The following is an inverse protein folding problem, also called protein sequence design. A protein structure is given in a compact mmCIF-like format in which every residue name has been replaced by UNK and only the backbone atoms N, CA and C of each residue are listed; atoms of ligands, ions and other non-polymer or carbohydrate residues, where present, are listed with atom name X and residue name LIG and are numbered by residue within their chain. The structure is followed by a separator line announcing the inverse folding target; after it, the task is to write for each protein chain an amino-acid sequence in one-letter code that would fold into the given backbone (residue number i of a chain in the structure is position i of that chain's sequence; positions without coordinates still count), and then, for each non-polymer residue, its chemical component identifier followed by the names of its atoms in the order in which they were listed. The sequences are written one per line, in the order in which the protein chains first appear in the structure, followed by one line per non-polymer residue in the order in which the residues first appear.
data_IF_416419054719
#
_entry.id   IF_416419054719
#
_cell.length_a   1.000
_cell.length_b   1.000
_cell.length_c   1.000
_cell.angle_alpha   90.00
_cell.angle_beta   90.00
_cell.angle_gamma   90.00
#
_symmetry.space_group_name_H-M   'P 1'
#
loop_
_entity.id
_entity.type
_entity.pdbx_description
1 polymer ?
#
# COMPACT_ATOMS: atom_id res chain seq x y z
N UNK A 1 66.62 -6.75 -15.20
CA UNK A 1 65.39 -7.17 -13.84
C UNK A 1 64.96 -6.64 -13.45
N UNK A 2 64.70 -5.28 -14.07
CA UNK A 2 64.07 -4.75 -13.16
C UNK A 2 62.61 -4.07 -13.39
N UNK A 3 61.86 -4.78 -14.44
CA UNK A 3 60.55 -4.35 -15.12
C UNK A 3 59.69 -5.60 -14.25
N UNK A 4 60.07 -6.63 -13.49
CA UNK A 4 59.39 -7.60 -12.16
C UNK A 4 58.75 -7.18 -11.36
N UNK A 5 59.50 -6.02 -10.52
CA UNK A 5 59.40 -5.49 -9.49
C UNK A 5 58.14 -4.63 -9.22
N UNK A 6 57.88 -3.50 -10.46
CA UNK A 6 56.88 -2.77 -10.46
C UNK A 6 55.59 -3.59 -10.68
N UNK A 7 54.90 -4.68 -11.21
CA UNK A 7 54.22 -5.24 -11.92
C UNK A 7 53.53 -5.72 -10.17
N UNK A 8 54.17 -6.57 -9.54
CA UNK A 8 53.82 -6.75 -8.05
C UNK A 8 53.00 -5.70 -6.70
N UNK A 9 54.19 -4.87 -7.35
CA UNK A 9 53.84 -3.41 -6.43
C UNK A 9 52.36 -2.95 -6.56
N UNK A 10 52.01 -2.70 -7.61
CA UNK A 10 50.53 -2.39 -8.77
C UNK A 10 49.56 -3.45 -8.02
N UNK A 11 49.98 -4.56 -8.12
CA UNK A 11 48.71 -5.50 -7.57
C UNK A 11 48.47 -5.90 -6.58
N UNK A 12 49.54 -5.37 -5.41
CA UNK A 12 48.90 -5.78 -3.88
C UNK A 12 48.35 -4.45 -3.54
N UNK A 13 48.47 -3.03 -4.15
CA UNK A 13 47.65 -2.00 -3.88
C UNK A 13 46.59 -2.10 -4.32
N UNK A 14 46.23 -2.75 -5.49
CA UNK A 14 44.62 -3.05 -5.61
C UNK A 14 43.91 -3.81 -4.98
N UNK A 15 44.18 -5.10 -4.02
CA UNK A 15 43.96 -6.02 -3.16
C UNK A 15 43.72 -4.55 -1.75
N UNK A 16 44.35 -4.05 -1.44
CA UNK A 16 43.89 -2.98 -0.74
C UNK A 16 42.80 -2.14 -0.64
N UNK A 17 42.39 -1.72 -1.63
CA UNK A 17 41.10 -0.96 -1.61
C UNK A 17 39.94 -2.23 -1.88
N UNK A 18 39.62 -3.28 -1.76
CA UNK A 18 38.93 -3.90 -1.52
C UNK A 18 38.68 -3.49 -0.49
N UNK A 19 37.64 -2.13 0.13
CA UNK A 19 36.82 -1.68 1.12
C UNK A 19 35.66 -2.90 0.90
N UNK A 20 35.62 -3.79 1.69
CA UNK A 20 34.35 -4.43 2.18
C UNK A 20 33.24 -3.50 2.18
N UNK A 21 32.52 -2.72 1.35
CA UNK A 21 31.42 -2.36 1.94
C UNK A 21 30.55 -3.69 2.42
N UNK A 22 30.91 -3.49 4.16
CA UNK A 22 29.96 -3.85 5.44
C UNK A 22 28.72 -3.65 4.76
N UNK A 23 27.65 -4.46 4.28
CA UNK A 23 26.11 -4.42 3.80
C UNK A 23 25.89 -4.62 5.22
N UNK A 24 26.00 -2.67 5.57
CA UNK A 24 24.94 -2.79 6.85
C UNK A 24 24.34 -3.80 7.27
N UNK A 25 24.68 -4.67 8.37
CA UNK A 25 23.65 -6.05 8.50
C UNK A 25 22.10 -5.20 8.78
N UNK A 26 20.81 -5.95 7.91
CA UNK A 26 19.92 -5.73 8.15
C UNK A 26 19.16 -5.84 9.29
N UNK A 27 20.20 -6.42 10.14
CA UNK A 27 19.78 -6.83 12.00
C UNK A 27 19.52 -5.26 12.71
N UNK A 28 21.11 -4.45 12.08
CA UNK A 28 21.14 -3.33 12.59
C UNK A 28 20.34 -2.34 12.61
N UNK A 29 19.51 -1.87 11.12
CA UNK A 29 18.94 -1.37 11.05
C UNK A 29 17.56 -1.87 11.83
N UNK A 30 17.40 -2.84 12.22
CA UNK A 30 16.51 -3.07 13.50
C UNK A 30 16.77 -2.14 14.70
N UNK A 31 17.59 -1.63 14.79
CA UNK A 31 17.30 -0.60 16.10
C UNK A 31 16.81 0.44 16.27
N UNK A 32 16.40 0.78 15.04
CA UNK A 32 15.37 1.89 15.04
C UNK A 32 14.04 1.37 15.70
N UNK A 33 13.84 1.89 16.75
CA UNK A 33 12.80 0.80 17.59
C UNK A 33 11.40 1.37 16.77
N UNK A 34 10.65 0.17 16.70
CA UNK A 34 9.18 0.70 16.34
C UNK A 34 8.88 0.98 17.40
N UNK A 35 7.77 1.98 17.14
CA UNK A 35 6.42 2.92 18.09
C UNK A 35 6.18 1.76 19.04
N UNK A 36 5.60 2.05 20.17
CA UNK A 36 4.99 1.55 21.37
C UNK A 36 3.78 1.25 20.85
N UNK A 37 3.33 -0.06 20.51
CA UNK A 37 2.08 -0.52 19.47
C UNK A 37 2.05 -0.34 18.03
N UNK A 38 3.13 -0.58 17.49
CA UNK A 38 3.25 -1.32 16.62
C UNK A 38 2.75 -2.34 15.86
N UNK A 39 2.14 -2.57 14.77
CA UNK A 39 0.92 -3.60 14.46
C UNK A 39 1.33 -4.56 13.13
N UNK A 40 1.49 -5.82 13.45
CA UNK A 40 1.29 -6.68 12.10
C UNK A 40 0.26 -6.56 11.42
N UNK A 41 0.39 -6.16 10.08
CA UNK A 41 -0.66 -5.78 9.05
C UNK A 41 -0.03 -6.95 7.72
N UNK A 42 -1.13 -8.07 7.55
CA UNK A 42 -1.47 -8.73 6.54
C UNK A 42 -2.00 -8.15 5.41
N UNK A 43 -1.10 -7.51 4.22
CA UNK A 43 -1.86 -6.56 3.34
C UNK A 43 -2.55 -7.93 2.30
N UNK A 44 -3.58 -8.37 1.76
CA UNK A 44 -3.53 -9.14 0.97
C UNK A 44 -3.65 -8.57 -0.21
N UNK A 45 -3.57 -9.21 -1.69
CA UNK A 45 -3.19 -8.79 -2.87
C UNK A 45 -5.07 -8.34 -3.06
N UNK A 46 -5.15 -7.35 -3.83
CA UNK A 46 -6.24 -6.46 -4.44
C UNK A 46 -7.39 -6.86 -4.90
N UNK A 47 -8.13 -7.30 -5.34
CA UNK A 47 -9.06 -7.79 -6.40
C UNK A 47 -9.54 -6.90 -7.34
N UNK A 48 -10.15 -7.36 -8.17
CA UNK A 48 -11.59 -6.14 -8.41
C UNK A 48 -12.28 -7.64 -9.52
N UNK A 49 -13.42 -7.24 -9.44
CA UNK A 49 -14.78 -7.87 -9.47
C UNK A 49 -15.36 -7.85 -11.07
N UNK A 50 -14.82 -6.67 -12.08
CA UNK A 50 -15.40 -6.39 -13.26
C UNK A 50 -15.02 -5.47 -13.69
N UNK A 51 -14.86 -5.64 -15.33
CA UNK A 51 -13.72 -4.77 -16.43
C UNK A 51 -12.55 -3.98 -16.03
N UNK A 52 -12.05 -3.27 -16.06
CA UNK A 52 -10.52 -2.74 -16.38
C UNK A 52 -10.24 -2.13 -14.96
N UNK A 53 -10.37 -2.98 -14.08
CA UNK A 53 -9.83 -2.39 -12.46
C UNK A 53 -8.81 -2.87 -12.33
N UNK A 54 -8.46 -3.81 -12.85
CA UNK A 54 -6.57 -4.43 -12.94
C UNK A 54 -5.98 -2.84 -12.20
N UNK A 55 -6.11 -1.75 -13.25
CA UNK A 55 -5.31 -0.48 -12.68
C UNK A 55 -5.55 -0.01 -11.38
N UNK A 56 -7.28 0.05 -11.13
CA UNK A 56 -7.30 0.54 -9.79
C UNK A 56 -6.99 -0.61 -8.46
N UNK A 57 -7.09 -1.49 -9.07
CA UNK A 57 -6.55 -2.73 -7.80
C UNK A 57 -4.97 -2.38 -7.52
N UNK A 58 -4.46 -2.02 -8.49
CA UNK A 58 -3.00 -1.61 -8.30
C UNK A 58 -2.21 -0.57 -7.81
N UNK A 59 -3.41 0.52 -7.63
CA UNK A 59 -3.10 1.99 -7.34
C UNK A 59 -3.15 1.76 -5.76
N UNK A 60 -4.69 1.15 -5.94
CA UNK A 60 -5.24 0.74 -4.12
C UNK A 60 -4.22 0.36 -3.35
N UNK A 61 -4.18 -0.78 -3.83
CA UNK A 61 -2.58 -1.67 -3.15
C UNK A 61 -1.75 -0.55 -3.04
N UNK A 62 -1.14 -0.15 -3.74
CA UNK A 62 -0.21 0.59 -3.88
C UNK A 62 -0.17 1.85 -2.79
N UNK A 63 -1.21 2.11 -2.44
CA UNK A 63 -1.88 3.43 -1.94
C UNK A 63 -1.79 2.78 -0.43
N UNK A 64 -2.60 1.46 -0.08
CA UNK A 64 -2.40 0.73 1.08
C UNK A 64 -0.99 0.54 1.72
N UNK A 65 -0.27 0.34 0.76
CA UNK A 65 1.31 -0.37 1.25
C UNK A 65 1.60 0.93 1.84
N UNK A 66 1.77 2.26 1.63
CA UNK A 66 2.10 3.97 2.14
C UNK A 66 1.33 4.04 2.98
N UNK A 67 0.45 3.73 3.78
CA UNK A 67 -0.31 3.69 4.98
C UNK A 67 0.40 2.24 6.19
N UNK A 68 0.19 1.65 5.31
CA UNK A 68 0.48 0.35 6.44
C UNK A 68 2.27 -0.05 6.40
N UNK A 69 2.79 0.67 6.62
CA UNK A 69 4.30 0.91 7.06
C UNK A 69 4.89 1.59 8.16
N UNK A 70 6.38 1.03 8.33
CA UNK A 70 7.18 1.42 9.06
C UNK A 70 7.04 2.96 9.70
N UNK A 71 6.76 3.45 10.69
CA UNK A 71 6.89 2.98 11.94
C UNK A 71 5.92 2.32 12.67
N UNK A 72 4.17 2.87 11.82
CA UNK A 72 3.07 2.04 13.08
C UNK A 72 2.53 0.82 12.38
N UNK A 73 3.66 0.22 11.24
CA UNK A 73 2.62 -1.11 11.06
C UNK A 73 4.35 -2.25 10.40
N UNK A 74 3.65 -3.38 10.68
CA UNK A 74 5.04 -4.64 10.40
C UNK A 74 4.17 -4.85 9.15
N UNK A 75 4.77 -5.01 8.27
CA UNK A 75 3.91 -5.91 7.00
C UNK A 75 4.46 -7.12 6.58
N UNK A 76 3.45 -8.33 7.13
CA UNK A 76 3.72 -9.65 7.07
C UNK A 76 3.71 -9.85 5.46
N UNK A 77 4.66 -11.16 5.27
CA UNK A 77 4.56 -11.88 3.47
C UNK A 77 3.43 -12.20 3.48
N UNK A 78 3.16 -11.99 2.11
CA UNK A 78 1.24 -12.46 1.78
C UNK A 78 1.65 -13.20 0.52
N UNK A 79 2.53 -13.80 -0.01
CA UNK A 79 2.98 -14.31 -1.12
C UNK A 79 2.28 -16.05 -1.45
N UNK A 80 1.90 -16.68 -0.18
CA UNK A 80 1.38 -17.31 -0.23
C UNK A 80 -0.67 -17.62 -0.46
N UNK A 81 -0.86 -16.15 -0.50
CA UNK A 81 -2.00 -15.71 -1.03
C UNK A 81 -2.70 -15.49 -2.17
N UNK A 82 -3.44 -16.34 -3.21
CA UNK A 82 -3.86 -15.94 -4.46
C UNK A 82 -4.94 -15.20 -4.64
N UNK A 83 -4.74 -14.11 -4.92
CA UNK A 83 -6.28 -13.29 -4.90
C UNK A 83 -7.75 -14.03 -5.45
N UNK A 84 -7.58 -14.81 -6.12
CA UNK A 84 -8.60 -15.58 -6.92
C UNK A 84 -9.74 -16.49 -5.66
N UNK A 85 -8.73 -17.10 -4.52
CA UNK A 85 -9.43 -18.12 -3.55
C UNK A 85 -9.59 -16.71 -2.27
N UNK A 86 -9.41 -15.22 -1.99
CA UNK A 86 -9.46 -14.65 -1.22
C UNK A 86 -11.44 -14.35 -1.08
N UNK A 87 -12.14 -14.63 -0.01
CA UNK A 87 -13.12 -13.38 0.31
C UNK A 87 -13.17 -12.56 1.05
N UNK A 88 -13.98 -12.08 1.59
CA UNK A 88 -14.10 -11.08 3.08
C UNK A 88 -14.26 -11.88 3.97
N UNK A 89 -15.32 -13.08 3.61
CA UNK A 89 -16.20 -14.33 4.51
C UNK A 89 -15.20 -15.26 5.66
N UNK A 90 -13.75 -15.13 5.17
CA UNK A 90 -12.73 -15.86 4.83
C UNK A 90 -11.32 -15.22 5.55
N UNK A 91 -11.74 -13.29 5.63
CA UNK A 91 -10.52 -12.97 6.60
C UNK A 91 -10.29 -13.39 8.13
N UNK A 92 -11.35 -13.84 8.76
CA UNK A 92 -11.48 -14.15 10.29
C UNK A 92 -10.12 -15.30 10.28
N UNK A 93 -10.67 -16.89 9.13
CA UNK A 93 -10.01 -17.88 9.28
C UNK A 93 -8.10 -17.33 9.07
N UNK A 94 -8.08 -16.33 8.13
CA UNK A 94 -6.78 -15.68 7.61
C UNK A 94 -5.88 -15.25 8.37
N UNK A 95 -6.72 -14.36 9.46
CA UNK A 95 -6.39 -14.00 10.56
C UNK A 95 -5.84 -14.46 11.68
N UNK A 96 -6.04 -16.16 11.86
CA UNK A 96 -6.15 -16.47 12.86
C UNK A 96 -5.15 -17.83 12.30
N UNK A 97 -4.93 -17.88 11.31
CA UNK A 97 -3.82 -18.45 10.76
C UNK A 97 -2.52 -17.50 10.35
N UNK A 98 -2.33 -16.61 10.23
CA UNK A 98 -1.26 -15.37 9.69
C UNK A 98 -0.65 -14.99 11.09
N UNK A 99 -1.93 -15.29 12.44
CA UNK A 99 -1.36 -14.26 13.49
C UNK A 99 -1.00 -13.35 13.56
N UNK A 100 -1.56 -12.32 12.02
CA UNK A 100 -1.49 -10.95 11.99
C UNK A 100 -2.54 -9.88 13.18
N UNK A 101 -2.13 -8.83 13.66
CA UNK A 101 -3.16 -8.07 13.99
C UNK A 101 -3.81 -7.27 13.53
N UNK A 102 -3.75 -7.16 12.40
CA UNK A 102 -4.66 -6.76 11.27
C UNK A 102 -4.66 -7.08 9.43
N UNK A 103 -5.71 -8.01 9.40
CA UNK A 103 -5.33 -8.35 7.81
C UNK A 103 -6.25 -7.82 7.21
N UNK A 104 -6.17 -6.76 5.94
CA UNK A 104 -6.88 -6.24 4.99
C UNK A 104 -6.63 -6.88 3.44
N UNK A 105 -7.95 -6.55 3.13
CA UNK A 105 -8.53 -6.98 2.01
C UNK A 105 -9.00 -6.19 0.66
N UNK A 106 -7.88 -4.89 -0.03
CA UNK A 106 -8.74 -4.03 -0.84
C UNK A 106 -9.02 -4.41 -2.17
N UNK A 107 -10.76 -4.59 -2.83
CA UNK A 107 -11.33 -4.82 -3.59
C UNK A 107 -11.83 -3.72 -4.35
N UNK A 108 -11.80 -3.42 -5.55
CA UNK A 108 -12.24 -2.72 -6.67
C UNK A 108 -13.53 -3.50 -7.26
N UNK A 109 -14.85 -3.42 -6.45
CA UNK A 109 -16.14 -4.11 -6.78
C UNK A 109 -16.52 -3.27 -7.85
N UNK A 110 -16.60 -2.28 -8.51
CA UNK A 110 -17.21 -1.96 -9.68
C UNK A 110 -15.82 -0.73 -10.32
N UNK A 111 -15.32 -0.69 -11.48
CA UNK A 111 -14.74 0.17 -12.10
C UNK A 111 -15.72 0.34 -13.99
N UNK A 112 -16.21 1.10 -13.79
CA UNK A 112 -16.80 1.25 -15.51
C UNK A 112 -16.77 2.47 -15.96
N UNK A 113 -16.41 3.01 -17.07
CA UNK A 113 -16.49 4.12 -17.96
C UNK A 113 -17.61 4.16 -18.89
N UNK A 114 -18.94 4.23 -19.27
CA UNK A 114 -19.47 4.19 -20.22
C UNK A 114 -20.39 4.88 -21.17
N UNK A 115 -20.59 5.01 -22.32
CA UNK A 115 -21.08 6.07 -23.08
C UNK A 115 -22.57 5.41 -22.66
N UNK A 116 -23.54 6.72 -22.41
CA UNK A 116 -24.85 6.51 -22.90
C UNK A 116 -25.25 7.58 -23.74
N UNK A 117 -26.43 6.80 -25.13
CA UNK A 117 -26.80 7.74 -25.33
C UNK A 117 -28.25 8.13 -24.60
N UNK A 118 -28.92 9.54 -24.48
CA UNK A 118 -30.11 9.69 -24.32
C UNK A 118 -30.70 9.19 -25.20
N UNK A 119 -32.60 8.69 -24.77
CA UNK A 119 -33.08 8.63 -26.01
C UNK A 119 -33.92 9.66 -25.64
N UNK A 120 -33.65 10.74 -26.83
CA UNK A 120 -34.87 11.73 -27.13
C UNK A 120 -35.19 11.78 -28.41
N UNK A 121 -36.24 11.55 -28.50
CA UNK A 121 -37.15 11.20 -30.21
C UNK A 121 -37.19 12.56 -30.77
N UNK A 122 -36.89 13.52 -30.71
CA UNK A 122 -36.76 14.69 -31.48
C UNK A 122 -35.91 15.83 -31.07
N UNK A 123 -34.73 15.09 -30.12
CA UNK A 123 -33.78 16.91 -29.93
C UNK A 123 -32.39 16.09 -30.08
N UNK A 124 -31.52 16.77 -30.87
CA UNK A 124 -30.10 16.43 -31.09
C UNK A 124 -29.28 16.37 -29.43
N UNK A 125 -29.30 15.69 -29.25
CA UNK A 125 -28.70 14.95 -27.36
C UNK A 125 -27.30 14.84 -27.70
N UNK A 126 -26.23 15.40 -27.22
CA UNK A 126 -24.65 14.62 -26.92
C UNK A 126 -24.37 13.46 -26.52
N UNK A 127 -24.15 12.64 -26.41
CA UNK A 127 -23.95 11.57 -25.74
C UNK A 127 -23.05 11.61 -24.33
N UNK A 128 -23.47 11.10 -23.04
CA UNK A 128 -23.18 11.45 -22.04
C UNK A 128 -21.58 10.16 -21.59
N UNK A 129 -20.96 10.29 -20.92
CA UNK A 129 -19.95 9.30 -20.47
C UNK A 129 -20.28 9.22 -19.19
N UNK A 130 -21.18 8.37 -18.44
CA UNK A 130 -21.13 8.03 -17.47
C UNK A 130 -19.88 7.38 -16.70
N UNK A 131 -19.19 7.66 -15.42
CA UNK A 131 -18.40 6.80 -14.73
C UNK A 131 -18.74 6.31 -13.22
N UNK A 132 -18.73 5.26 -13.21
CA UNK A 132 -19.00 4.42 -11.78
C UNK A 132 -17.67 3.38 -11.07
N UNK A 133 -17.46 4.25 -10.27
CA UNK A 133 -16.71 3.38 -9.38
C UNK A 133 -16.89 3.24 -8.14
N UNK A 134 -16.75 1.66 -7.20
CA UNK A 134 -17.01 1.64 -5.96
C UNK A 134 -15.74 0.44 -5.65
N UNK A 135 -15.20 1.00 -4.19
CA UNK A 135 -14.11 0.85 -4.14
C UNK A 135 -14.27 0.09 -2.61
N UNK A 136 -13.97 -0.81 -1.89
CA UNK A 136 -14.06 -1.46 -0.61
C UNK A 136 -12.84 -1.99 0.03
N UNK A 137 -12.38 -2.04 1.01
CA UNK A 137 -11.76 -2.37 2.02
C UNK A 137 -12.36 -2.96 3.16
N UNK A 138 -11.89 -4.69 3.28
CA UNK A 138 -12.25 -4.55 4.34
C UNK A 138 -10.78 -4.97 5.13
N UNK A 139 -11.55 -5.23 6.38
CA UNK A 139 -10.46 -5.23 7.66
C UNK A 139 -10.79 -5.91 8.72
N UNK A 140 -9.74 -7.08 8.83
CA UNK A 140 -10.11 -7.70 10.27
C UNK A 140 -9.43 -7.72 11.27
N UNK A 141 -9.42 -7.13 12.76
CA UNK A 141 -8.69 -7.33 13.64
C UNK A 141 -8.17 -8.64 14.45
N UNK A 142 -7.19 -8.31 15.12
CA UNK A 142 -6.84 -10.18 16.54
C UNK A 142 -7.85 -10.39 16.92
N UNK A 143 -8.82 -8.93 17.74
CA UNK A 143 -10.01 -9.35 18.40
C UNK A 143 -11.59 -9.41 17.68
N UNK A 144 -11.36 -10.22 16.62
CA UNK A 144 -12.01 -10.53 15.83
C UNK A 144 -13.35 -9.49 15.13
N UNK A 145 -12.68 -8.05 15.31
CA UNK A 145 -13.52 -7.19 14.74
C UNK A 145 -13.62 -6.72 13.14
N UNK A 146 -14.35 -7.22 12.54
CA UNK A 146 -14.66 -6.81 11.16
C UNK A 146 -14.91 -5.69 10.81
N UNK A 147 -14.57 -5.00 9.68
CA UNK A 147 -14.53 -3.53 9.44
C UNK A 147 -14.81 -3.39 7.29
N UNK A 148 -16.02 -3.08 6.98
CA UNK A 148 -16.12 -2.25 5.48
C UNK A 148 -15.82 -1.29 5.65
N UNK A 149 -14.84 -0.75 5.02
CA UNK A 149 -15.15 0.97 4.38
C UNK A 149 -15.03 0.89 3.16
N UNK A 150 -16.12 1.77 2.78
CA UNK A 150 -16.61 1.82 1.12
C UNK A 150 -16.71 3.01 0.36
N UNK A 151 -16.19 3.06 -0.22
CA UNK A 151 -15.62 4.97 -1.23
C UNK A 151 -16.19 4.44 -3.02
N UNK A 152 -17.50 5.52 -3.34
CA UNK A 152 -17.72 5.43 -4.53
C UNK A 152 -17.33 7.08 -5.08
N UNK A 153 -17.57 6.66 -6.17
CA UNK A 153 -17.47 7.61 -7.47
C UNK A 153 -18.42 7.68 -8.24
N UNK A 154 -19.17 8.66 -8.89
CA UNK A 154 -20.41 8.61 -9.69
C UNK A 154 -20.20 10.07 -10.11
N UNK A 155 -19.99 10.14 -11.84
CA UNK A 155 -20.54 11.68 -12.58
C UNK A 155 -20.81 10.87 -13.53
N UNK A 156 -21.57 11.78 -14.68
CA UNK A 156 -21.77 12.17 -15.86
C UNK A 156 -21.43 13.81 -16.28
N UNK A 157 -20.29 13.40 -17.92
CA UNK A 157 -20.16 14.23 -18.24
C UNK A 157 -20.69 14.42 -19.49
N UNK A 158 -20.62 15.36 -20.49
CA UNK A 158 -21.20 15.65 -21.55
C UNK A 158 -19.70 15.64 -22.73
N UNK A 159 -18.31 15.53 -22.55
CA UNK A 159 -17.17 15.93 -22.54
C UNK A 159 -15.92 14.61 -22.90
N UNK A 160 -16.64 13.86 -22.25
CA UNK A 160 -15.91 12.32 -22.52
C UNK A 160 -15.17 11.75 -21.43
N UNK A 161 -14.18 10.67 -21.28
CA UNK A 161 -14.02 10.12 -20.72
C UNK A 161 -12.82 10.66 -19.73
N UNK A 162 -13.29 10.19 -18.84
CA UNK A 162 -12.61 11.35 -17.40
C UNK A 162 -10.93 10.07 -16.79
N UNK A 163 -10.18 10.90 -16.77
CA UNK A 163 -8.67 10.34 -16.59
C UNK A 163 -8.77 9.14 -14.92
N UNK A 164 -8.29 8.05 -15.45
CA UNK A 164 -8.03 6.82 -14.25
C UNK A 164 -7.55 7.55 -13.07
N UNK A 165 -6.39 8.18 -13.16
CA UNK A 165 -5.76 8.57 -12.20
C UNK A 165 -6.60 9.72 -11.47
N UNK A 166 -7.28 10.47 -12.04
CA UNK A 166 -8.45 11.43 -11.21
C UNK A 166 -9.31 11.18 -10.63
N UNK A 167 -9.68 10.01 -11.08
CA UNK A 167 -11.21 9.37 -10.58
C UNK A 167 -10.61 8.53 -9.61
N UNK A 168 -9.40 8.05 -9.31
CA UNK A 168 -8.92 7.35 -8.54
C UNK A 168 -8.75 8.49 -7.01
N UNK A 169 -8.17 9.61 -7.51
CA UNK A 169 -7.43 10.27 -6.73
C UNK A 169 -9.08 10.83 -5.54
N UNK A 170 -9.84 11.13 -6.44
CA UNK A 170 -11.26 11.43 -5.70
C UNK A 170 -11.72 10.26 -4.98
N UNK A 171 -12.02 8.85 -5.53
CA UNK A 171 -12.43 7.63 -4.77
C UNK A 171 -11.52 7.71 -3.52
N UNK A 172 -10.26 7.46 -3.57
CA UNK A 172 -9.36 7.41 -2.44
C UNK A 172 -9.50 8.73 -1.36
N UNK A 173 -9.53 9.81 -1.51
CA UNK A 173 -10.04 11.05 -0.95
C UNK A 173 -10.87 10.51 -0.04
N UNK A 174 -12.16 10.36 -0.73
CA UNK A 174 -13.31 9.64 -0.28
C UNK A 174 -12.61 8.64 1.32
N UNK A 175 -12.08 7.40 0.73
CA UNK A 175 -12.02 6.69 1.40
C UNK A 175 -11.49 7.08 2.64
N UNK A 176 -10.41 7.95 2.73
CA UNK A 176 -9.42 8.51 3.52
C UNK A 176 -10.21 9.01 4.47
N UNK A 177 -11.09 9.72 4.22
CA UNK A 177 -12.23 10.48 5.28
C UNK A 177 -12.57 9.60 6.16
N UNK A 178 -12.78 8.79 6.43
CA UNK A 178 -13.23 7.51 6.87
C UNK A 178 -12.34 6.44 7.38
N UNK A 179 -11.09 6.24 6.54
CA UNK A 179 -10.09 4.83 7.13
C UNK A 179 -9.60 5.46 8.61
N UNK A 180 -9.81 4.57 9.27
CA UNK A 180 -9.38 4.46 10.67
C UNK A 180 -7.98 4.16 10.99
N UNK A 181 -7.43 3.71 10.42
CA UNK A 181 -6.11 3.44 10.19
C UNK A 181 -5.27 4.83 10.12
N UNK A 182 -4.15 4.92 10.51
CA UNK A 182 -3.20 5.98 11.04
C UNK A 182 -2.43 5.99 10.14
N UNK A 183 -2.17 6.74 9.25
CA UNK A 183 -1.10 7.25 8.40
C UNK A 183 0.07 7.50 8.82
N UNK A 184 1.53 7.21 7.95
CA UNK A 184 2.52 8.09 8.02
C UNK A 184 2.55 9.26 7.71
N UNK A 185 2.59 10.20 8.28
CA UNK A 185 3.24 11.61 7.94
C UNK A 185 4.27 11.72 6.59
N UNK A 186 4.29 12.74 5.83
CA UNK A 186 5.45 12.57 4.86
C UNK A 186 6.89 13.04 5.81
N UNK A 187 6.73 13.48 6.51
CA UNK A 187 7.71 14.16 8.14
C UNK A 187 7.66 13.45 9.39
N UNK A 188 8.32 12.11 9.64
CA UNK A 188 8.13 11.62 10.65
C UNK A 188 9.41 11.72 11.45
N UNK A 189 10.17 12.72 11.82
CA UNK A 189 11.07 12.85 11.87
C UNK A 189 10.80 13.69 13.65
N UNK A 190 9.42 14.22 13.90
CA UNK A 190 9.31 14.64 15.19
C UNK A 190 8.07 13.49 16.13
N UNK A 191 8.11 12.70 15.26
CA UNK A 191 7.60 11.53 15.93
C UNK A 191 8.48 10.51 16.87
N UNK A 192 9.77 10.60 15.50
CA UNK A 192 10.64 9.56 16.02
C UNK A 192 11.11 9.99 17.17
N UNK A 193 11.58 11.65 17.14
CA UNK A 193 12.40 11.83 18.02
C UNK A 193 11.60 11.99 19.71
N UNK A 194 10.19 12.04 19.61
CA UNK A 194 9.49 11.88 20.54
C UNK A 194 9.61 10.37 21.27
N UNK A 195 9.91 9.25 20.65
CA UNK A 195 10.10 7.48 21.06
C UNK A 195 11.39 7.62 21.66
N UNK A 196 12.50 8.47 21.21
CA UNK A 196 13.83 8.38 22.01
C UNK A 196 14.39 8.95 23.45
N UNK A 197 13.22 10.16 23.29
CA UNK A 197 12.53 11.25 24.77
C UNK A 197 12.10 9.80 25.51
N UNK A 198 11.31 9.15 25.38
CA UNK A 198 10.59 8.04 26.59
C UNK A 198 11.67 7.17 26.52
N UNK A 199 12.53 6.64 25.70
CA UNK A 199 13.19 5.43 26.01
C UNK A 199 14.33 6.34 27.26
N UNK A 200 14.94 7.28 27.19
CA UNK A 200 15.50 8.45 28.41
C UNK A 200 15.31 7.74 29.40
N UNK A 201 13.69 8.19 29.71
CA UNK A 201 13.15 7.91 30.73
C UNK A 201 12.93 6.91 31.56
N UNK A 202 12.74 5.89 30.83
CA UNK A 202 12.43 4.64 31.51
C UNK A 202 14.07 3.92 32.21
N UNK A 203 14.86 4.67 31.44
CA UNK A 203 16.18 3.80 31.81
C UNK A 203 17.28 4.67 33.31
N UNK A 204 16.41 5.19 34.09
CA UNK A 204 16.61 5.80 35.08
C UNK A 204 16.24 5.29 36.34
#
# INVERSE_FOLDING_TARGET
MKKILISGFVMTLLFLFSVTAEAADPAENRKLGYFDGTRTVLLLPARYQSGDGNYAALCLYGKLEEIFRYPYYRRLDNKKYKTENIRPEKLGEIQSESGADIVVLPVVTQWSQRTIWPVALFFDIDPLVETRVIIDVYSVKKDGHTRQDRATYFEREEEGFVRDSYIMDQVLENLWKKFPYRRVPADISADLSRTEKSDTKNAV
#
